data_IF_561299370846
#
_entry.id   IF_561299370846
#
_cell.length_a   1.000
_cell.length_b   1.000
_cell.length_c   1.000
_cell.angle_alpha   90.00
_cell.angle_beta   90.00
_cell.angle_gamma   90.00
#
_symmetry.space_group_name_H-M   'P 1'
#
loop_
_entity.id
_entity.type
_entity.pdbx_description
1 polymer ?
#
# COMPACT_ATOMS: atom_id res chain seq x y z
N UNK A 1 7.74 15.53 3.20
CA UNK A 1 6.88 16.44 2.05
C UNK A 1 5.24 16.47 2.10
N UNK A 2 4.87 15.93 2.54
CA UNK A 2 3.06 15.83 2.23
C UNK A 2 2.70 15.00 1.34
N UNK A 3 3.75 14.34 0.38
CA UNK A 3 2.89 13.44 -0.50
C UNK A 3 4.16 12.20 -0.53
N UNK A 4 3.08 11.42 -0.18
CA UNK A 4 4.17 10.00 -0.22
C UNK A 4 3.33 9.23 -0.67
N UNK A 5 4.12 8.15 -1.21
CA UNK A 5 3.96 6.99 -1.99
C UNK A 5 4.33 6.05 -1.19
N UNK A 6 3.11 5.08 -1.09
CA UNK A 6 3.72 3.68 0.04
C UNK A 6 3.62 2.18 -0.21
N UNK A 7 4.71 1.34 -0.93
CA UNK A 7 4.65 0.68 -1.23
C UNK A 7 4.32 -0.29 0.24
N UNK A 8 3.72 -1.52 0.46
CA UNK A 8 3.56 -2.46 1.89
C UNK A 8 3.28 -3.47 1.79
N UNK A 9 3.64 -4.20 2.97
CA UNK A 9 3.05 -6.07 2.91
C UNK A 9 1.05 -5.77 2.96
N UNK A 10 0.68 -7.04 2.92
CA UNK A 10 -0.53 -6.64 3.72
C UNK A 10 -0.95 -6.74 5.10
N UNK A 11 -1.26 -5.84 5.86
CA UNK A 11 -1.77 -6.10 7.01
C UNK A 11 -1.06 -4.82 7.90
N UNK A 12 0.35 -4.36 7.54
CA UNK A 12 0.69 -3.76 8.16
C UNK A 12 0.15 -2.58 8.78
N UNK A 13 -1.14 -2.20 8.73
CA UNK A 13 -1.61 -1.42 9.54
C UNK A 13 -1.46 -0.16 8.87
N UNK A 14 -1.15 0.45 7.63
CA UNK A 14 -0.72 1.64 7.29
C UNK A 14 -2.07 2.44 6.29
N UNK A 15 -3.22 1.74 6.30
CA UNK A 15 -4.46 2.45 5.68
C UNK A 15 -4.96 2.68 7.56
N UNK A 16 -4.73 2.28 8.62
CA UNK A 16 -4.94 2.40 9.75
C UNK A 16 -4.99 3.87 9.99
N UNK A 17 -3.26 3.97 10.13
CA UNK A 17 -2.34 5.03 10.68
C UNK A 17 -2.59 6.17 10.03
N UNK A 18 -2.84 5.79 8.58
CA UNK A 18 -3.25 7.11 7.65
C UNK A 18 -4.67 7.97 7.80
N UNK A 19 -5.72 7.10 7.94
CA UNK A 19 -7.24 7.61 8.38
C UNK A 19 -6.98 7.83 9.39
N UNK A 20 -6.32 7.73 10.56
CA UNK A 20 -6.14 8.83 11.94
C UNK A 20 -5.29 9.82 11.77
N UNK A 21 -4.18 9.93 11.32
CA UNK A 21 -3.76 10.98 10.48
C UNK A 21 -4.49 11.94 9.67
N UNK A 22 -5.32 11.48 8.66
CA UNK A 22 -6.63 12.22 8.19
C UNK A 22 -7.40 13.00 9.38
N UNK A 23 -8.04 11.96 10.37
CA UNK A 23 -8.84 12.49 11.25
C UNK A 23 -7.98 13.26 11.82
N UNK A 24 -7.17 13.03 12.37
CA UNK A 24 -6.32 14.38 13.46
C UNK A 24 -6.83 15.51 12.29
N UNK A 25 -5.87 15.52 11.54
CA UNK A 25 -5.99 16.90 10.89
C UNK A 25 -7.74 17.50 10.29
N UNK A 26 -8.12 16.64 10.24
CA UNK A 26 -9.85 17.30 9.97
C UNK A 26 -10.59 17.42 11.54
N UNK A 27 -9.99 16.97 12.62
CA UNK A 27 -10.50 17.44 13.69
C UNK A 27 -9.84 18.58 14.35
N UNK A 28 -8.67 19.41 13.94
CA UNK A 28 -7.69 19.85 14.29
C UNK A 28 -6.99 21.36 14.10
N UNK A 29 -7.39 21.36 12.27
CA UNK A 29 -7.35 22.50 11.14
C UNK A 29 -9.00 22.34 11.14
N UNK A 30 -9.43 23.84 11.06
CA UNK A 30 -10.89 24.55 10.88
C UNK A 30 -10.27 24.79 9.31
N UNK A 31 -12.37 24.92 8.74
CA UNK A 31 -12.41 24.70 7.22
C UNK A 31 -11.57 23.78 6.42
N UNK A 32 -11.14 22.40 7.23
CA UNK A 32 -10.08 21.32 6.67
C UNK A 32 -11.58 20.28 5.87
N UNK A 33 -11.03 19.73 4.46
CA UNK A 33 -11.71 18.76 3.39
C UNK A 33 -10.77 17.33 3.78
N UNK A 34 -10.98 16.46 4.15
CA UNK A 34 -10.12 14.92 4.33
C UNK A 34 -11.06 13.90 3.33
N UNK A 35 -10.12 13.64 2.45
CA UNK A 35 -11.26 12.52 1.55
C UNK A 35 -10.18 10.92 1.68
N UNK A 36 -10.84 9.80 1.75
CA UNK A 36 -10.56 8.30 1.82
C UNK A 36 -11.47 8.01 0.62
N UNK A 37 -10.48 7.54 -0.43
CA UNK A 37 -10.87 6.84 -1.79
C UNK A 37 -10.61 5.53 -1.28
N UNK A 38 -11.43 4.18 -1.26
CA UNK A 38 -10.68 2.73 -1.20
C UNK A 38 -11.39 2.27 -2.72
N UNK A 39 -10.78 0.91 -2.86
CA UNK A 39 -11.14 0.36 -4.36
C UNK A 39 -12.25 -0.30 -4.41
N UNK A 40 -13.15 -0.48 -2.90
CA UNK A 40 -14.19 -1.22 -3.18
C UNK A 40 -15.72 -0.51 -2.16
N UNK A 41 -16.68 -0.49 -2.04
CA UNK A 41 -17.59 -0.21 -1.43
C UNK A 41 -17.85 -0.55 -0.07
N UNK A 42 -17.70 -2.10 0.06
CA UNK A 42 -17.61 -2.54 1.38
C UNK A 42 -16.46 -1.80 2.73
N UNK A 43 -15.70 -2.21 1.80
CA UNK A 43 -14.10 -1.21 2.65
C UNK A 43 -14.88 0.25 3.01
N UNK A 44 -15.51 1.27 2.08
CA UNK A 44 -15.74 2.09 2.33
C UNK A 44 -16.33 2.73 3.70
N UNK A 45 -17.29 1.68 4.24
CA UNK A 45 -17.93 1.20 5.64
C UNK A 45 -17.16 0.83 6.55
N UNK A 46 -16.03 0.09 6.47
CA UNK A 46 -15.18 -0.44 7.53
C UNK A 46 -14.48 0.58 7.70
N UNK A 47 -13.94 1.49 6.80
CA UNK A 47 -13.01 2.25 6.68
C UNK A 47 -13.61 3.50 7.83
N UNK A 48 -15.03 3.97 7.42
CA UNK A 48 -15.88 4.71 8.25
C UNK A 48 -15.96 4.23 9.57
N UNK A 49 -16.34 3.36 9.78
CA UNK A 49 -16.57 2.54 11.30
C UNK A 49 -15.27 2.83 11.91
N UNK A 50 -13.86 2.28 11.62
CA UNK A 50 -12.96 2.25 11.85
C UNK A 50 -12.70 3.93 12.52
N UNK A 51 -12.87 4.82 11.31
CA UNK A 51 -12.81 6.28 12.00
C UNK A 51 -13.49 6.06 13.15
N UNK A 52 -14.60 5.78 12.78
CA UNK A 52 -15.82 6.35 14.41
C UNK A 52 -14.90 5.82 15.43
N UNK A 53 -14.51 4.52 15.58
CA UNK A 53 -14.10 3.73 16.88
C UNK A 53 -12.66 4.31 17.08
N UNK A 54 -11.75 5.41 16.04
CA UNK A 54 -10.50 5.87 16.95
C UNK A 54 -11.02 7.28 17.18
N UNK A 55 -12.41 7.60 16.85
CA UNK A 55 -13.06 9.02 17.07
C UNK A 55 -13.44 8.91 18.51
N UNK A 56 -14.39 7.85 19.01
CA UNK A 56 -14.81 7.25 20.40
C UNK A 56 -13.89 6.79 21.30
N UNK A 57 -12.78 6.47 20.98
CA UNK A 57 -11.76 6.07 21.96
C UNK A 57 -10.44 7.25 22.85
N UNK A 58 -10.69 8.58 21.56
CA UNK A 58 -10.03 9.83 22.17
C UNK A 58 -10.81 10.01 23.74
N UNK A 59 -9.43 10.26 24.17
CA UNK A 59 -9.75 11.28 25.67
C UNK A 59 -10.72 12.12 25.55
N UNK A 60 -11.78 12.57 26.38
CA UNK A 60 -12.84 13.97 26.15
C UNK A 60 -12.60 15.04 26.00
N UNK A 61 -11.04 15.17 26.51
CA UNK A 61 -10.65 16.51 26.35
C UNK A 61 -9.88 16.75 24.85
N UNK A 62 -9.93 16.01 23.87
CA UNK A 62 -9.56 15.72 22.82
C UNK A 62 -10.37 15.35 21.85
N UNK A 63 -11.91 14.90 22.36
CA UNK A 63 -12.99 14.67 21.29
C UNK A 63 -13.58 16.03 21.00
N UNK A 64 -13.84 15.86 19.85
CA UNK A 64 -14.29 16.98 19.32
C UNK A 64 -15.94 16.59 18.91
N UNK A 65 -16.99 17.37 19.37
CA UNK A 65 -17.73 17.03 18.66
C UNK A 65 -18.65 16.51 17.24
N UNK A 66 -18.80 15.13 16.84
CA UNK A 66 -18.68 14.77 15.39
C UNK A 66 -20.15 14.45 14.72
N UNK A 67 -21.09 14.87 13.89
CA UNK A 67 -21.93 14.51 13.10
C UNK A 67 -21.84 13.47 12.63
N UNK A 68 -23.02 12.41 13.14
CA UNK A 68 -23.00 10.92 12.40
C UNK A 68 -24.46 10.87 11.86
N UNK A 69 -24.74 11.67 10.94
CA UNK A 69 -25.93 11.62 9.90
C UNK A 69 -25.88 11.12 8.46
N UNK A 70 -24.56 10.94 8.53
CA UNK A 70 -24.27 10.41 6.88
C UNK A 70 -23.25 9.51 6.93
N UNK A 71 -23.92 7.76 6.07
CA UNK A 71 -22.81 6.75 6.14
C UNK A 71 -21.50 7.28 4.96
N UNK A 72 -21.28 7.83 4.60
CA UNK A 72 -20.30 8.57 3.92
C UNK A 72 -19.17 9.76 4.31
N UNK A 73 -19.45 10.33 5.39
CA UNK A 73 -19.10 11.55 5.63
C UNK A 73 -18.73 11.70 7.77
N UNK A 74 -18.27 12.48 8.24
CA UNK A 74 -17.99 12.76 9.67
C UNK A 74 -17.79 14.37 9.38
N UNK A 75 -18.34 14.93 10.14
CA UNK A 75 -18.42 16.07 9.74
C UNK A 75 -18.12 17.21 11.61
N UNK A 76 -17.15 18.34 11.60
CA UNK A 76 -16.98 18.50 12.93
C UNK A 76 -17.50 20.25 12.61
N UNK A 77 -18.84 20.27 12.73
CA UNK A 77 -18.90 21.48 12.74
C UNK A 77 -18.40 23.08 13.50
N UNK A 78 -18.20 22.47 14.54
CA UNK A 78 -17.72 23.70 15.07
C UNK A 78 -16.43 24.37 14.78
N UNK A 79 -15.62 23.61 13.35
CA UNK A 79 -14.62 24.22 13.07
C UNK A 79 -14.65 23.97 11.47
N UNK A 80 -15.58 23.89 10.91
CA UNK A 80 -16.76 23.39 9.93
C UNK A 80 -15.63 22.34 8.99
N UNK A 81 -15.35 21.72 9.58
CA UNK A 81 -14.26 20.36 8.95
C UNK A 81 -15.04 19.15 8.55
N UNK A 82 -14.74 18.22 7.53
CA UNK A 82 -15.11 17.46 6.80
C UNK A 82 -14.46 15.80 6.45
N UNK A 83 -14.80 14.95 6.73
CA UNK A 83 -13.94 13.77 6.72
C UNK A 83 -14.93 12.92 5.77
N UNK A 84 -14.40 12.83 4.10
CA UNK A 84 -15.35 11.71 3.62
C UNK A 84 -14.82 10.92 3.13
N UNK A 85 -15.61 9.54 2.90
CA UNK A 85 -14.76 7.91 2.13
C UNK A 85 -16.00 7.90 0.84
N UNK A 86 -14.91 7.34 0.26
CA UNK A 86 -15.89 6.91 -1.15
C UNK A 86 -14.76 6.08 -1.64
N UNK A 87 -15.46 5.68 -2.85
CA UNK A 87 -14.95 4.47 -3.73
C UNK A 87 -14.40 4.96 -5.28
N UNK A 88 -13.14 3.99 -5.52
CA UNK A 88 -12.44 4.57 -6.92
C UNK A 88 -13.53 4.05 -8.28
N UNK A 89 -14.72 4.13 -8.01
CA UNK A 89 -15.69 3.61 -8.70
C UNK A 89 -16.65 4.75 -8.79
N UNK A 90 -17.10 5.43 -7.90
CA UNK A 90 -17.66 6.66 -7.75
C UNK A 90 -17.39 7.83 -8.07
N UNK A 91 -18.08 8.51 -9.12
CA UNK A 91 -17.92 10.03 -9.91
C UNK A 91 -17.90 11.08 -8.87
N UNK A 92 -18.36 10.52 -7.39
CA UNK A 92 -18.42 11.38 -6.77
C UNK A 92 -17.45 11.71 -5.85
N UNK A 93 -16.44 12.46 -6.01
CA UNK A 93 -15.65 13.13 -4.93
C UNK A 93 -15.85 14.90 -4.84
N UNK A 94 -16.67 15.16 -3.99
CA UNK A 94 -16.94 16.88 -4.49
C UNK A 94 -15.92 17.42 -5.22
N UNK A 95 -17.11 17.69 -6.43
CA UNK A 95 -16.56 18.48 -7.49
C UNK A 95 -17.17 19.98 -6.65
N UNK A 96 -16.17 20.84 -6.99
CA UNK A 96 -16.27 21.97 -6.81
C UNK A 96 -15.29 22.37 -5.17
N UNK A 97 -15.21 21.67 -4.35
CA UNK A 97 -13.97 21.98 -2.81
C UNK A 97 -13.07 21.14 -3.26
N UNK A 98 -12.17 22.30 -2.32
CA UNK A 98 -10.76 21.88 -1.79
C UNK A 98 -10.99 20.94 -1.15
N UNK A 99 -9.65 19.91 -1.50
CA UNK A 99 -9.17 18.56 -0.73
C UNK A 99 -7.72 19.27 -0.05
N UNK A 100 -8.03 19.40 1.33
CA UNK A 100 -6.84 19.74 2.14
C UNK A 100 -5.98 17.94 2.15
N UNK A 101 -6.84 16.74 2.79
CA UNK A 101 -6.13 15.92 3.02
C UNK A 101 -6.58 14.63 1.94
N UNK A 102 -5.47 13.54 1.24
CA UNK A 102 -6.02 12.98 0.40
C UNK A 102 -5.62 11.19 0.55
N UNK A 103 -6.23 10.29 1.18
CA UNK A 103 -5.72 9.17 1.15
C UNK A 103 -6.43 8.22 0.29
N UNK A 104 -5.48 7.98 -0.82
CA UNK A 104 -6.03 6.84 -2.06
C UNK A 104 -5.17 5.33 -1.27
N UNK A 105 -6.31 4.49 -0.67
CA UNK A 105 -5.85 3.21 -0.17
C UNK A 105 -5.87 2.01 -1.01
N UNK A 106 -5.66 1.39 -1.35
CA UNK A 106 -5.34 -0.06 -2.03
C UNK A 106 -5.41 0.31 -3.69
N UNK A 107 -4.27 1.40 -3.74
CA UNK A 107 -4.48 1.77 -5.35
C UNK A 107 -4.15 1.07 -6.29
N UNK A 108 -3.26 0.08 -5.84
CA UNK A 108 -2.76 -0.64 -6.98
C UNK A 108 -3.92 -1.73 -7.57
N UNK A 109 -5.60 -1.46 -6.62
CA UNK A 109 -6.34 -2.64 -7.00
C UNK A 109 -7.75 -1.69 -7.39
N UNK A 110 -7.54 0.03 -8.19
CA UNK A 110 -8.56 0.16 -8.92
C UNK A 110 -8.87 -0.29 -9.84
N UNK A 111 -10.02 0.18 -10.29
CA UNK A 111 -10.40 0.05 -12.12
C UNK A 111 -9.82 0.77 -13.06
N UNK A 112 -9.23 -0.06 -13.97
CA UNK A 112 -8.17 1.09 -14.83
C UNK A 112 -8.24 2.49 -15.23
N UNK A 113 -9.85 2.74 -15.14
CA UNK A 113 -10.07 4.51 -15.82
C UNK A 113 -10.29 5.01 -14.56
N UNK A 114 -9.74 4.65 -12.85
CA UNK A 114 -10.02 5.59 -12.26
C UNK A 114 -8.47 6.25 -12.02
N UNK A 115 -7.80 6.06 -13.30
CA UNK A 115 -6.69 7.47 -13.50
C UNK A 115 -7.30 8.65 -13.30
N UNK A 116 -8.30 8.99 -15.00
CA UNK A 116 -8.80 9.41 -15.60
C UNK A 116 -10.00 9.76 -14.75
N UNK A 117 -10.83 9.66 -13.83
CA UNK A 117 -12.06 9.72 -13.17
C UNK A 117 -12.03 10.40 -12.00
N UNK A 118 -11.19 9.78 -11.30
CA UNK A 118 -11.04 9.63 -9.53
C UNK A 118 -9.86 10.88 -9.46
N UNK A 119 -8.04 9.65 -9.71
CA UNK A 119 -7.10 9.82 -8.93
C UNK A 119 -6.88 11.61 -9.85
N UNK A 120 -6.32 11.83 -10.72
CA UNK A 120 -5.92 12.95 -10.97
C UNK A 120 -7.42 14.00 -10.85
N UNK A 121 -8.46 13.88 -11.03
CA UNK A 121 -9.23 15.21 -10.92
C UNK A 121 -9.20 15.67 -9.02
N UNK A 122 -9.02 14.46 -7.93
CA UNK A 122 -8.82 14.47 -6.95
C UNK A 122 -7.27 15.23 -6.37
N UNK A 123 -6.42 15.00 -7.01
CA UNK A 123 -4.69 15.42 -6.89
C UNK A 123 -4.60 16.96 -7.49
N UNK A 124 -5.41 17.37 -8.16
CA UNK A 124 -5.74 18.67 -9.06
C UNK A 124 -6.94 19.73 -7.68
N UNK A 125 -7.11 18.98 -7.12
CA UNK A 125 -7.99 19.86 -6.21
C UNK A 125 -7.26 19.60 -4.18
N UNK A 126 -5.79 19.18 -4.68
CA UNK A 126 -5.44 19.39 -3.23
C UNK A 126 -4.06 20.38 -3.09
N UNK A 127 -3.89 21.37 -2.57
CA UNK A 127 -3.21 22.45 -2.84
C UNK A 127 -1.42 22.11 -2.20
N UNK A 128 -0.82 22.81 -2.56
CA UNK A 128 0.63 22.45 -2.52
C UNK A 128 1.42 21.64 -1.13
N UNK A 129 0.32 22.89 -0.46
CA UNK A 129 0.98 22.16 1.42
C UNK A 129 -0.16 21.24 1.95
N UNK A 130 -0.98 20.40 1.02
CA UNK A 130 -2.00 19.29 1.13
C UNK A 130 -1.15 18.06 1.61
N UNK A 131 -1.81 17.21 1.97
CA UNK A 131 -1.71 15.91 2.37
C UNK A 131 -1.92 14.98 1.23
N UNK A 132 -0.91 14.34 0.70
CA UNK A 132 -1.22 13.26 -0.20
C UNK A 132 -0.35 11.81 0.21
N UNK A 133 -1.44 10.57 0.93
CA UNK A 133 -1.10 9.38 1.00
C UNK A 133 -1.29 8.43 -0.06
N UNK A 134 -0.62 8.32 -0.56
CA UNK A 134 -0.94 6.82 -1.88
C UNK A 134 -0.66 5.53 -1.60
N UNK A 135 -1.15 4.67 -0.98
CA UNK A 135 -0.78 3.30 -0.74
C UNK A 135 -1.31 2.23 -1.14
N UNK A 136 -0.42 0.37 -1.23
CA UNK A 136 -1.22 -0.18 -2.10
C UNK A 136 -0.17 -1.14 -1.58
N UNK A 137 -0.82 -3.01 -1.24
CA UNK A 137 0.33 -3.69 -1.81
C UNK A 137 0.45 -3.81 -3.03
N UNK A 138 1.48 -4.16 -3.98
CA UNK A 138 1.28 -4.26 -5.39
C UNK A 138 0.54 -4.90 -6.21
N UNK A 139 0.34 -5.01 -7.41
CA UNK A 139 -0.77 -5.74 -7.77
C UNK A 139 -0.38 -5.44 -9.26
N UNK A 140 0.69 -6.22 -9.90
CA UNK A 140 0.58 -6.41 -11.37
C UNK A 140 1.60 -5.11 -11.95
N UNK A 141 2.02 -4.90 -12.96
CA UNK A 141 2.60 -3.92 -13.64
C UNK A 141 1.74 -2.89 -14.64
N UNK A 142 0.47 -2.88 -14.85
CA UNK A 142 -0.73 -2.47 -15.57
C UNK A 142 -1.49 -1.72 -15.08
N UNK A 143 -1.18 -0.85 -13.93
CA UNK A 143 -1.77 -0.13 -13.50
C UNK A 143 -1.09 1.12 -13.03
N UNK A 144 -2.10 2.08 -12.32
CA UNK A 144 -1.06 3.63 -12.16
C UNK A 144 -0.35 4.11 -10.96
N UNK A 145 -0.99 2.98 -10.22
CA UNK A 145 -0.07 2.65 -8.28
C UNK A 145 1.70 2.22 -8.90
N UNK A 146 2.08 1.77 -9.82
CA UNK A 146 3.24 1.07 -10.19
C UNK A 146 3.46 1.96 -11.63
N UNK A 147 3.08 2.79 -12.51
CA UNK A 147 3.54 3.63 -12.67
C UNK A 147 4.26 4.68 -12.40
N UNK A 148 3.90 5.20 -11.03
CA UNK A 148 3.59 6.36 -10.07
C UNK A 148 4.99 5.94 -9.79
N UNK A 149 5.13 4.40 -8.97
CA UNK A 149 6.08 3.83 -8.18
C UNK A 149 7.41 3.66 -8.85
N UNK A 150 7.53 3.47 -10.29
CA UNK A 150 8.31 3.86 -11.40
C UNK A 150 8.83 5.04 -12.04
N UNK A 151 8.17 6.06 -11.40
CA UNK A 151 8.52 6.91 -11.63
C UNK A 151 9.28 7.90 -10.52
N UNK A 152 8.78 7.29 -9.27
CA UNK A 152 9.80 7.85 -8.24
C UNK A 152 11.09 6.76 -8.03
N UNK A 153 10.75 5.90 -9.04
CA UNK A 153 12.11 5.69 -8.43
C UNK A 153 13.64 5.88 -9.62
N UNK A 154 12.86 6.46 -10.56
CA UNK A 154 13.51 7.50 -11.46
C UNK A 154 13.87 9.01 -10.96
N UNK A 155 12.98 9.23 -10.18
CA UNK A 155 13.28 10.53 -9.70
C UNK A 155 12.21 11.86 -10.38
N UNK A 156 11.52 11.25 -11.25
CA UNK A 156 10.08 12.03 -11.99
C UNK A 156 8.94 12.20 -11.04
N UNK A 157 9.48 11.56 -9.63
CA UNK A 157 7.71 11.61 -9.55
C UNK A 157 7.72 13.38 -8.24
N UNK A 158 6.74 13.72 -8.39
CA UNK A 158 6.54 14.58 -6.95
C UNK A 158 6.31 13.78 -5.70
N UNK A 159 5.80 12.78 -5.40
CA UNK A 159 5.77 11.77 -4.25
C UNK A 159 7.43 11.34 -3.93
N UNK A 160 7.22 11.46 -2.50
CA UNK A 160 8.41 10.27 -1.71
C UNK A 160 7.99 9.06 -1.70
N UNK A 161 8.68 8.47 -2.52
CA UNK A 161 8.52 6.61 -1.68
C UNK A 161 8.54 6.02 -1.05
N UNK A 162 7.98 5.45 -0.19
CA UNK A 162 8.06 4.50 0.88
C UNK A 162 7.97 3.19 0.34
N UNK A 163 9.15 2.58 1.16
CA UNK A 163 8.79 0.82 1.24
C UNK A 163 8.86 0.13 2.52
N UNK A 164 8.35 -0.71 2.40
CA UNK A 164 7.96 -1.31 3.62
C UNK A 164 7.98 -2.87 3.40
N UNK A 165 8.44 -3.57 4.06
CA UNK A 165 8.62 -5.33 3.49
C UNK A 165 8.02 -5.74 4.56
N UNK A 166 7.75 -7.43 4.44
CA UNK A 166 6.60 -8.00 5.47
C UNK A 166 7.63 -8.14 7.09
N UNK A 167 9.17 -7.93 6.74
CA UNK A 167 9.74 -8.38 8.37
C UNK A 167 9.43 -7.18 8.90
N UNK A 168 9.21 -5.82 8.60
CA UNK A 168 9.22 -4.11 8.89
C UNK A 168 7.83 -5.04 10.07
N UNK A 169 6.77 -5.64 9.92
CA UNK A 169 5.52 -5.84 10.59
C UNK A 169 6.77 -7.24 12.14
N UNK A 170 6.68 -6.65 13.50
CA UNK A 170 7.18 -7.14 14.55
C UNK A 170 6.14 -8.56 14.85
N UNK A 171 4.53 -8.84 14.43
CA UNK A 171 4.12 -10.10 14.20
C UNK A 171 4.29 -10.92 13.05
N UNK A 172 5.04 -10.96 12.38
CA UNK A 172 5.52 -11.43 11.26
C UNK A 172 6.39 -12.32 11.77
N UNK A 173 6.19 -13.35 12.63
CA UNK A 173 7.01 -14.20 13.11
C UNK A 173 6.15 -15.79 14.03
N UNK A 174 6.85 -16.66 13.88
CA UNK A 174 6.26 -18.05 14.20
C UNK A 174 6.96 -18.68 15.01
N UNK A 175 6.51 -18.63 15.98
CA UNK A 175 7.39 -19.46 17.04
C UNK A 175 7.83 -21.14 17.15
N UNK A 176 8.64 -21.33 17.36
CA UNK A 176 8.87 -22.78 17.23
C UNK A 176 8.51 -23.56 17.99
N UNK A 177 7.80 -23.29 19.29
CA UNK A 177 6.51 -24.17 19.98
C UNK A 177 5.20 -24.14 19.26
N UNK A 178 4.98 -23.30 17.79
CA UNK A 178 3.98 -22.98 17.28
C UNK A 178 3.20 -24.35 16.63
N UNK A 179 2.03 -24.77 17.18
CA UNK A 179 1.57 -26.41 16.18
C UNK A 179 1.70 -25.82 14.64
N UNK A 180 2.01 -24.87 14.40
CA UNK A 180 2.07 -24.46 12.77
C UNK A 180 3.71 -24.69 12.24
N UNK A 181 4.39 -24.49 12.85
CA UNK A 181 6.06 -25.07 12.43
C UNK A 181 5.98 -26.66 12.15
N UNK A 182 5.03 -27.48 12.86
CA UNK A 182 4.97 -28.93 12.12
C UNK A 182 4.85 -29.16 11.41
N UNK A 183 3.72 -27.88 10.55
CA UNK A 183 3.36 -28.61 9.04
C UNK A 183 4.36 -27.98 8.20
N UNK A 184 5.18 -27.28 8.54
CA UNK A 184 6.58 -26.63 7.51
C UNK A 184 8.01 -27.31 7.69
N UNK A 185 8.13 -27.54 8.74
CA UNK A 185 9.65 -27.47 9.39
C UNK A 185 9.15 -29.58 9.94
N UNK A 186 10.24 -30.36 9.73
CA UNK A 186 10.11 -31.54 9.60
C UNK A 186 11.66 -31.67 10.47
N UNK A 187 12.33 -30.57 10.72
CA UNK A 187 13.50 -30.79 11.72
C UNK A 187 14.53 -29.44 12.09
N UNK A 188 15.64 -29.70 11.72
CA UNK A 188 16.70 -28.27 12.02
C UNK A 188 16.64 -27.46 10.78
N UNK A 189 15.93 -26.16 10.75
CA UNK A 189 15.55 -24.99 10.09
C UNK A 189 17.59 -24.39 8.53
N UNK A 190 17.79 -25.85 7.72
CA UNK A 190 18.64 -25.66 6.96
C UNK A 190 18.07 -24.61 6.08
N UNK A 191 18.64 -23.71 5.94
CA UNK A 191 18.27 -22.21 4.94
C UNK A 191 18.82 -23.08 3.91
N UNK A 192 18.08 -22.44 2.61
CA UNK A 192 18.67 -22.64 1.11
C UNK A 192 19.32 -21.33 0.91
N UNK A 193 20.47 -21.21 -0.20
CA UNK A 193 21.36 -20.03 -0.29
C UNK A 193 20.62 -18.78 -0.26
N UNK A 194 19.30 -18.86 -1.32
CA UNK A 194 18.75 -17.49 -1.01
C UNK A 194 17.86 -17.12 0.12
N UNK A 195 17.80 -17.74 0.78
CA UNK A 195 17.05 -17.73 2.39
C UNK A 195 18.37 -17.00 3.43
N UNK A 196 19.69 -17.75 3.18
CA UNK A 196 20.55 -17.65 4.11
C UNK A 196 21.16 -16.29 3.12
N UNK A 197 20.93 -15.52 2.39
CA UNK A 197 21.16 -14.17 1.86
C UNK A 197 20.53 -13.14 2.40
N UNK A 198 19.12 -13.81 2.25
CA UNK A 198 17.80 -12.89 2.77
C UNK A 198 17.57 -12.62 4.48
N UNK A 199 17.96 -14.07 5.18
CA UNK A 199 18.36 -13.59 6.58
C UNK A 199 19.30 -12.92 6.92
N UNK A 200 20.40 -12.71 6.67
CA UNK A 200 22.08 -12.36 6.58
C UNK A 200 21.87 -10.57 6.22
N UNK A 201 20.93 -10.76 5.58
CA UNK A 201 20.96 -9.08 4.98
C UNK A 201 20.23 -8.19 5.23
N UNK A 202 19.40 -8.77 5.73
CA UNK A 202 18.14 -7.63 6.28
C UNK A 202 18.05 -8.44 8.22
N UNK A 203 19.26 -9.44 8.59
CA UNK A 203 18.74 -9.61 9.74
C UNK A 203 18.02 -10.25 10.70
N UNK A 204 17.15 -11.42 9.65
CA UNK A 204 16.14 -12.31 10.09
C UNK A 204 16.52 -13.06 11.55
N UNK A 205 15.18 -13.18 12.05
CA UNK A 205 15.35 -14.18 12.82
C UNK A 205 14.85 -15.53 12.78
N UNK A 206 14.97 -16.42 13.09
CA UNK A 206 14.20 -17.97 12.67
C UNK A 206 12.86 -17.95 12.96
N UNK A 207 12.34 -17.44 13.69
CA UNK A 207 10.66 -17.02 13.78
C UNK A 207 10.41 -16.24 12.59
N UNK A 208 10.81 -15.26 12.15
CA UNK A 208 10.76 -14.75 11.13
C UNK A 208 10.68 -15.45 9.56
N UNK A 209 11.80 -16.33 9.21
CA UNK A 209 12.15 -16.78 8.30
C UNK A 209 10.72 -18.44 8.17
N UNK A 210 10.20 -18.80 9.63
CA UNK A 210 9.73 -20.34 9.65
C UNK A 210 8.63 -19.15 9.41
N UNK A 211 7.74 -18.38 9.57
CA UNK A 211 6.75 -17.13 9.51
C UNK A 211 6.63 -17.05 7.78
N UNK A 212 7.91 -16.70 7.06
CA UNK A 212 8.16 -16.95 5.48
C UNK A 212 7.35 -18.04 4.83
N UNK A 213 7.89 -19.02 5.35
CA UNK A 213 8.12 -20.26 4.84
C UNK A 213 6.62 -21.19 4.96
N UNK A 214 5.75 -20.35 6.24
CA UNK A 214 4.09 -21.00 6.69
C UNK A 214 3.50 -19.94 5.35
N UNK A 215 3.89 -18.57 5.27
CA UNK A 215 3.17 -17.85 4.53
C UNK A 215 2.93 -18.26 3.00
N UNK A 216 4.36 -18.77 2.69
CA UNK A 216 4.57 -19.26 1.19
C UNK A 216 4.11 -20.64 0.65
N UNK A 217 3.84 -21.35 1.86
CA UNK A 217 3.10 -23.03 1.89
C UNK A 217 1.72 -22.38 1.52
N UNK A 218 1.31 -21.84 2.20
CA UNK A 218 -0.55 -21.08 2.77
C UNK A 218 -0.99 -20.20 1.21
N UNK A 219 0.04 -19.16 0.48
CA UNK A 219 -0.01 -18.12 -0.21
C UNK A 219 0.45 -18.33 -2.15
N UNK A 220 1.33 -19.64 -1.66
CA UNK A 220 1.93 -19.44 -3.36
C UNK A 220 2.72 -18.78 -3.65
N UNK A 221 2.47 -18.39 -4.76
CA UNK A 221 3.21 -17.19 -5.59
C UNK A 221 2.90 -16.03 -5.23
N UNK A 222 1.45 -16.00 -4.84
CA UNK A 222 0.81 -14.52 -4.68
C UNK A 222 1.49 -13.72 -3.04
N UNK A 223 2.10 -14.59 -2.58
CA UNK A 223 3.07 -14.54 -1.64
C UNK A 223 4.01 -12.81 -1.59
N UNK A 224 4.86 -13.07 -2.76
CA UNK A 224 6.18 -12.17 -3.17
C UNK A 224 4.76 -10.57 -3.63
N UNK A 225 3.62 -10.97 -3.89
CA UNK A 225 2.66 -9.31 -3.99
C UNK A 225 2.28 -9.16 -2.85
N UNK A 226 1.87 -10.41 -1.81
CA UNK A 226 0.95 -9.68 -0.80
C UNK A 226 2.57 -9.25 0.53
N UNK A 227 3.53 -9.85 0.37
CA UNK A 227 4.37 -9.51 0.95
C UNK A 227 6.12 -9.73 0.62
N UNK A 228 5.71 -8.20 -0.41
CA UNK A 228 7.11 -7.70 -0.71
C UNK A 228 8.41 -8.06 -0.01
N UNK A 229 9.69 -8.71 -0.72
CA UNK A 229 11.07 -8.67 -0.38
C UNK A 229 11.49 -7.63 -1.03
N UNK A 230 11.28 -7.40 -2.26
CA UNK A 230 11.93 -6.36 -3.11
C UNK A 230 11.13 -5.67 -4.26
N UNK A 231 11.86 -4.71 -4.80
CA UNK A 231 11.15 -3.82 -5.82
C UNK A 231 10.68 -4.76 -6.90
N UNK A 232 11.46 -5.44 -7.36
CA UNK A 232 11.48 -6.02 -8.72
C UNK A 232 10.79 -7.24 -9.17
N UNK A 233 10.78 -8.29 -8.04
CA UNK A 233 9.79 -9.09 -8.01
C UNK A 233 8.45 -8.63 -7.68
N UNK A 234 7.69 -7.88 -6.69
CA UNK A 234 7.10 -7.90 -5.64
C UNK A 234 5.64 -7.75 -7.16
N UNK A 235 5.78 -6.69 -8.02
CA UNK A 235 4.64 -6.67 -9.17
C UNK A 235 4.89 -7.51 -10.38
N UNK A 236 5.35 -8.42 -10.10
CA UNK A 236 5.30 -10.08 -11.10
C UNK A 236 4.55 -10.36 -11.65
N UNK A 237 3.96 -10.62 -9.88
CA UNK A 237 2.92 -12.22 -9.67
C UNK A 237 1.63 -12.06 -10.05
N UNK A 238 1.03 -10.55 -10.54
CA UNK A 238 -0.16 -10.36 -11.06
C UNK A 238 -1.02 -11.28 -12.18
N UNK A 239 -1.50 -11.84 -12.20
CA UNK A 239 -2.40 -12.90 -13.54
C UNK A 239 -1.72 -13.93 -13.61
N UNK A 240 -2.36 -14.96 -14.42
CA UNK A 240 -1.66 -16.02 -14.70
C UNK A 240 -0.67 -15.48 -15.60
N UNK A 241 0.55 -16.26 -15.24
CA UNK A 241 1.20 -15.91 -15.99
C UNK A 241 1.89 -16.98 -17.45
N UNK A 242 1.66 -16.23 -18.95
CA UNK A 242 1.41 -17.73 -19.57
C UNK A 242 2.81 -18.36 -19.83
N UNK A 243 4.15 -18.23 -18.81
CA UNK A 243 5.04 -18.93 -18.69
C UNK A 243 4.94 -18.47 -17.11
N UNK A 244 5.76 -20.24 -16.61
CA UNK A 244 6.51 -20.42 -15.27
C UNK A 244 7.82 -19.24 -14.72
N UNK A 245 7.15 -18.02 -13.76
CA UNK A 245 7.34 -17.24 -13.30
C UNK A 245 9.15 -17.33 -12.66
N UNK A 246 9.10 -18.75 -12.04
CA UNK A 246 10.52 -19.28 -11.45
C UNK A 246 11.24 -19.16 -13.03
N UNK A 247 11.03 -19.78 -13.98
CA UNK A 247 11.49 -20.18 -15.06
C UNK A 247 11.91 -18.74 -15.82
N UNK A 248 11.18 -17.86 -15.69
CA UNK A 248 11.38 -16.09 -16.23
C UNK A 248 12.69 -15.65 -15.09
N UNK A 249 12.31 -15.49 -14.15
CA UNK A 249 13.48 -15.11 -12.94
C UNK A 249 14.88 -15.60 -13.13
N UNK A 250 14.69 -16.77 -13.72
CA UNK A 250 16.24 -17.57 -13.49
C UNK A 250 16.84 -17.04 -15.01
N UNK A 251 15.71 -17.14 -15.93
CA UNK A 251 16.23 -16.47 -17.53
C UNK A 251 16.88 -15.14 -17.32
N UNK A 252 15.96 -13.95 -16.85
CA UNK A 252 16.37 -12.77 -16.24
C UNK A 252 17.55 -12.65 -15.56
N UNK A 253 18.31 -13.30 -14.60
CA UNK A 253 19.90 -13.33 -14.23
C UNK A 253 20.66 -13.73 -15.34
N UNK A 254 20.49 -14.60 -16.08
CA UNK A 254 21.44 -14.81 -17.11
C UNK A 254 21.09 -13.72 -18.63
N UNK A 255 20.18 -13.07 -18.66
CA UNK A 255 20.32 -11.80 -19.89
C UNK A 255 21.05 -10.93 -19.48
N UNK A 256 22.19 -10.69 -20.09
CA UNK A 256 23.45 -9.71 -20.39
C UNK A 256 22.64 -8.60 -21.19
N UNK A 257 22.54 -7.20 -20.47
CA UNK A 257 22.61 -6.15 -20.79
C UNK A 257 23.17 -6.17 -22.47
N UNK A 258 22.97 -6.28 -23.45
CA UNK A 258 23.77 -5.64 -24.87
C UNK A 258 24.46 -4.69 -24.42
N UNK A 259 25.52 -4.34 -24.60
CA UNK A 259 26.39 -3.05 -24.59
C UNK A 259 25.79 -2.46 -25.77
N UNK A 260 24.74 -1.25 -25.22
CA UNK A 260 24.27 -0.39 -26.53
C UNK A 260 25.63 0.52 -26.87
N UNK A 261 25.72 0.26 -28.47
CA UNK A 261 26.60 0.24 -29.12
C UNK A 261 25.94 1.61 -30.40
N UNK A 262 25.75 2.63 -30.16
CA UNK A 262 25.51 4.26 -31.20
C UNK A 262 23.72 4.15 -31.53
N UNK A 263 23.65 5.64 -31.98
CA UNK A 263 22.42 6.04 -32.11
C UNK A 263 21.40 5.74 -33.18
N UNK A 264 21.45 4.41 -33.65
CA UNK A 264 20.91 3.56 -34.67
C UNK A 264 20.64 2.48 -34.08
N UNK A 265 20.32 2.49 -33.15
CA UNK A 265 19.93 0.63 -32.95
C UNK A 265 19.77 -0.77 -33.35
N UNK A 266 21.13 -0.54 -34.06
CA UNK A 266 21.87 -1.76 -34.64
C UNK A 266 22.45 -3.10 -33.15
N UNK A 267 21.79 -4.11 -32.62
CA UNK A 267 22.36 -4.94 -32.36
C UNK A 267 23.45 -5.41 -32.93
N UNK A 268 24.76 -5.46 -32.10
CA UNK A 268 25.60 -6.34 -32.22
C UNK A 268 26.14 -7.53 -31.49
#
# INVERSE_FOLDING_TARGET
TGRDLAIKPAQIGMTTISSALLLKRTMTLPHTTSVIVAHEEFLTQRLLQRVQVMHDYLPDELRMPMDHRSSFEKRFPDINSVLYIGTARSQVFGRGEPIHNLLLSEEAFYVPDAMDRVILPALQRVPPDGLVIRESTPHGETNSFYDEVQAALKGQSTFSLQTFFWWDEPSNQLPEDSPRVRLIDRGEMDYTPEETVLATEHGLSSAQMRWRRWKIAELGDMFWQEHPEDLDTCFLVSGEPFYDMNILLELSKLCYRAPYTGPEGSLV
#
